data_IF_794403627288
#
_entry.id   IF_794403627288
#
_cell.length_a   1.000
_cell.length_b   1.000
_cell.length_c   1.000
_cell.angle_alpha   90.00
_cell.angle_beta   90.00
_cell.angle_gamma   90.00
#
_symmetry.space_group_name_H-M   'P 1'
#
loop_
_entity.id
_entity.type
_entity.pdbx_description
1 polymer ?
#
# COMPACT_ATOMS: atom_id res chain seq x y z
N UNK A 1 -28.54 6.82 -5.62
CA UNK A 1 -28.39 7.34 -6.64
C UNK A 1 -27.21 8.35 -7.07
N UNK A 2 -26.11 7.35 -7.14
CA UNK A 2 -24.61 7.90 -7.02
C UNK A 2 -23.87 7.31 -8.42
N UNK A 3 -25.00 6.80 -9.43
CA UNK A 3 -24.00 5.89 -10.30
C UNK A 3 -24.03 6.91 -11.70
N UNK A 4 -25.00 8.02 -11.59
CA UNK A 4 -25.17 9.00 -12.77
C UNK A 4 -23.92 10.22 -12.61
N UNK A 5 -23.42 10.30 -11.30
CA UNK A 5 -22.50 11.65 -10.74
C UNK A 5 -20.83 11.02 -11.11
N UNK A 6 -20.65 9.64 -11.38
CA UNK A 6 -19.62 9.11 -11.38
C UNK A 6 -19.31 9.18 -12.88
N UNK A 7 -20.65 8.73 -13.69
CA UNK A 7 -20.70 8.38 -15.26
C UNK A 7 -20.69 9.84 -15.63
N UNK A 8 -20.85 11.11 -15.00
CA UNK A 8 -20.67 12.62 -15.25
C UNK A 8 -19.05 12.97 -15.49
N UNK A 9 -19.05 12.42 -14.29
CA UNK A 9 -17.12 13.18 -13.76
C UNK A 9 -16.53 12.09 -15.28
N UNK A 10 -16.68 10.83 -15.54
CA UNK A 10 -15.45 10.56 -16.27
C UNK A 10 -16.12 10.77 -17.82
N UNK A 11 -16.91 11.04 -18.11
CA UNK A 11 -17.45 12.05 -19.35
C UNK A 11 -17.00 12.98 -19.56
N UNK A 12 -16.94 13.78 -18.19
CA UNK A 12 -16.20 15.47 -18.41
C UNK A 12 -14.89 15.00 -18.73
N UNK A 13 -14.09 14.23 -18.00
CA UNK A 13 -12.29 13.54 -18.09
C UNK A 13 -12.32 13.32 -19.32
N UNK A 14 -12.93 12.51 -19.80
CA UNK A 14 -12.98 11.93 -21.17
C UNK A 14 -12.91 13.11 -22.40
N UNK A 15 -14.07 13.91 -22.30
CA UNK A 15 -13.81 15.45 -22.75
C UNK A 15 -12.28 16.32 -22.75
N UNK A 16 -12.02 16.64 -22.08
CA UNK A 16 -11.01 16.99 -21.48
C UNK A 16 -10.03 16.53 -22.06
N UNK A 17 -9.36 15.26 -21.88
CA UNK A 17 -8.58 14.52 -22.31
C UNK A 17 -8.24 14.51 -24.32
N UNK A 18 -9.32 14.63 -24.54
CA UNK A 18 -9.51 14.11 -25.84
C UNK A 18 -9.63 16.02 -27.04
N UNK A 19 -9.45 16.66 -25.63
CA UNK A 19 -9.95 18.31 -26.18
C UNK A 19 -8.31 18.63 -26.95
N UNK A 20 -8.10 19.14 -28.16
CA UNK A 20 -6.56 19.27 -29.08
C UNK A 20 -6.10 20.69 -28.30
N UNK A 21 -6.64 21.68 -27.48
CA UNK A 21 -6.36 22.57 -27.02
C UNK A 21 -5.64 22.28 -25.44
N UNK A 22 -5.91 21.37 -25.18
CA UNK A 22 -5.21 20.62 -23.83
C UNK A 22 -4.23 19.86 -24.48
N UNK A 23 -4.19 18.94 -25.74
CA UNK A 23 -2.86 18.65 -25.91
C UNK A 23 -1.91 19.12 -26.11
N UNK A 24 -1.88 20.53 -27.10
CA UNK A 24 -1.39 21.88 -27.57
C UNK A 24 -0.46 22.30 -26.35
N UNK A 25 -0.98 22.43 -24.94
CA UNK A 25 -1.24 23.19 -23.62
C UNK A 25 0.03 22.45 -23.21
N UNK A 26 -0.38 20.92 -23.30
CA UNK A 26 0.45 19.99 -22.51
C UNK A 26 1.93 19.35 -23.46
N UNK A 27 2.23 20.04 -24.53
CA UNK A 27 2.51 19.47 -25.50
C UNK A 27 4.08 20.75 -25.32
N UNK A 28 3.42 21.62 -25.04
CA UNK A 28 4.39 23.38 -24.32
C UNK A 28 4.98 22.91 -23.27
N UNK A 29 4.52 22.35 -22.50
CA UNK A 29 5.16 22.10 -21.17
C UNK A 29 6.27 20.93 -21.33
N UNK A 30 7.71 21.86 -21.32
CA UNK A 30 9.11 20.58 -20.71
C UNK A 30 8.37 19.18 -20.74
N UNK A 31 9.42 18.47 -21.13
CA UNK A 31 9.48 16.82 -20.68
C UNK A 31 9.36 17.04 -19.25
N UNK A 32 8.96 16.27 -18.20
CA UNK A 32 9.45 16.51 -16.91
C UNK A 32 10.44 16.01 -17.05
N UNK A 33 11.44 15.85 -16.79
CA UNK A 33 12.67 15.71 -16.85
C UNK A 33 13.27 14.92 -15.62
N UNK A 34 11.81 14.75 -14.60
CA UNK A 34 12.09 13.72 -13.86
C UNK A 34 12.62 12.40 -13.96
N UNK A 35 13.59 12.03 -12.74
CA UNK A 35 13.70 10.73 -13.19
C UNK A 35 12.60 9.71 -13.01
N UNK A 36 12.77 8.78 -14.20
CA UNK A 36 11.50 7.88 -14.19
C UNK A 36 11.86 6.69 -13.37
N UNK A 37 11.45 6.64 -11.92
CA UNK A 37 11.63 5.53 -11.10
C UNK A 37 10.47 4.28 -11.46
N UNK A 38 10.92 2.79 -11.04
CA UNK A 38 10.07 1.88 -11.20
C UNK A 38 9.00 1.81 -9.79
N UNK A 39 7.88 1.36 -9.82
CA UNK A 39 7.09 1.04 -9.09
C UNK A 39 7.95 0.38 -7.79
N UNK A 40 7.36 0.26 -6.26
CA UNK A 40 7.70 -0.45 -5.57
C UNK A 40 6.86 -1.89 -5.75
N UNK A 41 7.36 -2.49 -5.85
CA UNK A 41 6.94 -4.21 -6.02
C UNK A 41 6.90 -4.69 -4.55
N UNK A 42 6.19 -4.76 -3.84
CA UNK A 42 5.99 -5.28 -2.58
C UNK A 42 5.84 -7.09 -2.21
N UNK A 43 6.50 -7.67 -1.77
CA UNK A 43 6.46 -9.10 -1.86
C UNK A 43 5.18 -9.75 -0.80
N UNK A 44 4.47 -10.32 -1.09
CA UNK A 44 3.57 -11.14 -0.34
C UNK A 44 3.99 -11.04 1.00
N UNK A 45 2.94 -11.00 2.29
CA UNK A 45 3.32 -11.00 3.47
C UNK A 45 3.50 -12.83 4.21
N UNK A 46 3.05 -13.64 3.52
CA UNK A 46 3.06 -14.95 3.89
C UNK A 46 2.62 -15.57 5.29
N UNK A 47 1.79 -14.00 5.49
CA UNK A 47 1.41 -14.31 6.90
C UNK A 47 0.39 -15.90 7.05
N UNK A 48 0.26 -16.89 8.48
CA UNK A 48 -0.52 -17.90 8.91
C UNK A 48 -2.19 -17.69 9.41
N UNK A 49 -2.49 -16.46 9.22
CA UNK A 49 -3.44 -15.77 10.25
C UNK A 49 -4.82 -16.64 10.68
N UNK A 50 -5.33 -17.34 9.19
CA UNK A 50 -6.18 -18.45 9.23
C UNK A 50 -6.12 -19.37 9.46
N UNK A 51 -4.65 -20.35 9.89
CA UNK A 51 -4.46 -20.97 10.31
C UNK A 51 -4.01 -21.08 12.16
N UNK A 52 -3.75 -19.79 12.29
CA UNK A 52 -3.85 -19.17 13.98
C UNK A 52 -5.08 -18.96 14.52
N UNK A 53 -6.10 -18.35 13.26
CA UNK A 53 -7.16 -18.19 14.25
C UNK A 53 -8.29 -19.86 14.29
N UNK A 54 -8.32 -20.59 13.37
CA UNK A 54 -8.55 -21.86 13.48
C UNK A 54 -8.44 -22.69 14.26
N UNK A 55 -6.93 -22.48 15.13
CA UNK A 55 -6.14 -23.20 16.10
C UNK A 55 -6.85 -22.63 17.56
N UNK A 56 -6.71 -21.21 17.31
CA UNK A 56 -7.26 -20.66 18.46
C UNK A 56 -8.66 -20.81 18.88
N UNK A 57 -9.47 -22.01 17.65
CA UNK A 57 -10.87 -22.32 17.79
C UNK A 57 -11.97 -20.80 17.45
N UNK A 58 -11.94 -20.27 16.36
CA UNK A 58 -12.72 -19.19 16.26
C UNK A 58 -13.70 -19.98 15.19
N UNK A 59 -14.80 -19.67 15.01
CA UNK A 59 -15.93 -20.35 13.96
C UNK A 59 -15.24 -19.48 12.80
N UNK A 60 -15.67 -20.27 11.76
CA UNK A 60 -15.67 -19.98 10.22
C UNK A 60 -15.88 -18.34 10.01
N UNK A 61 -17.16 -17.98 10.63
CA UNK A 61 -17.44 -16.50 10.36
C UNK A 61 -16.57 -15.52 11.03
N UNK A 62 -16.19 -15.83 12.07
CA UNK A 62 -15.29 -15.08 12.64
C UNK A 62 -13.45 -14.81 12.04
N UNK A 63 -13.23 -16.01 11.41
CA UNK A 63 -12.41 -16.02 11.02
C UNK A 63 -12.04 -15.01 9.57
N UNK A 64 -13.53 -15.61 8.73
CA UNK A 64 -13.56 -14.57 7.92
C UNK A 64 -13.52 -13.37 8.02
N UNK A 65 -14.36 -12.51 9.29
CA UNK A 65 -14.57 -11.35 9.18
C UNK A 65 -12.89 -10.44 9.32
N UNK A 66 -12.11 -11.52 10.49
CA UNK A 66 -11.19 -11.18 10.68
C UNK A 66 -10.24 -10.88 9.99
N UNK A 67 -9.83 -11.81 8.52
CA UNK A 67 -9.03 -12.04 8.12
C UNK A 67 -9.21 -10.73 6.66
N UNK A 68 -10.58 -10.47 6.22
CA UNK A 68 -10.84 -9.53 5.65
C UNK A 68 -10.66 -8.67 5.99
N UNK A 69 -11.02 -7.77 7.49
CA UNK A 69 -9.82 -6.81 8.09
C UNK A 69 -8.92 -6.80 8.05
N UNK A 70 -8.04 -8.12 8.55
CA UNK A 70 -6.47 -7.73 8.34
C UNK A 70 -5.87 -7.69 6.31
N UNK A 71 -6.56 -8.04 5.33
CA UNK A 71 -6.12 -7.51 4.22
C UNK A 71 -6.67 -6.29 3.80
N UNK A 72 -7.39 -5.76 4.02
CA UNK A 72 -7.77 -4.45 3.99
C UNK A 72 -6.57 -3.49 4.53
N UNK A 73 -6.70 -4.00 5.73
CA UNK A 73 -5.37 -2.84 6.93
C UNK A 73 -3.96 -3.01 5.80
N UNK A 74 -3.85 -4.49 5.36
CA UNK A 74 -2.55 -4.62 4.85
C UNK A 74 -2.31 -3.89 2.96
N UNK A 75 -3.34 -4.30 2.70
CA UNK A 75 -3.50 -3.13 1.45
C UNK A 75 -3.38 -1.73 1.88
N UNK A 76 -4.11 -1.34 2.64
CA UNK A 76 -3.85 0.36 3.01
C UNK A 76 -2.16 0.22 3.59
N UNK A 77 -2.17 -0.43 3.94
CA UNK A 77 -0.30 -0.32 4.47
C UNK A 77 0.15 -0.34 3.32
N UNK A 78 0.54 -0.89 2.52
CA UNK A 78 0.70 -1.42 1.11
C UNK A 78 0.99 0.21 0.24
N UNK A 79 -0.26 0.31 -0.04
CA UNK A 79 -0.50 2.22 -0.52
C UNK A 79 0.25 3.28 0.01
N UNK A 80 0.13 2.90 1.59
CA UNK A 80 1.10 3.93 2.23
C UNK A 80 2.29 3.56 2.04
N UNK A 81 3.08 3.06 2.41
CA UNK A 81 4.13 1.84 1.38
C UNK A 81 5.17 2.82 0.27
N UNK A 82 3.77 2.13 -0.66
CA UNK A 82 3.90 3.13 -2.18
C UNK A 82 4.40 4.41 -2.26
N UNK A 83 3.49 5.09 -1.51
CA UNK A 83 3.44 6.96 -1.36
C UNK A 83 4.65 7.37 -0.78
N UNK A 84 5.03 6.65 0.54
CA UNK A 84 6.38 7.52 1.25
C UNK A 84 7.48 6.77 -0.13
N UNK A 85 7.45 5.85 -0.58
CA UNK A 85 8.88 5.41 -1.39
C UNK A 85 8.83 6.80 -2.36
N UNK A 86 7.79 6.65 -3.05
CA UNK A 86 7.26 7.71 -4.26
C UNK A 86 7.77 9.25 -3.76
N UNK A 87 6.94 9.86 -2.78
CA UNK A 87 7.44 10.71 -1.97
C UNK A 87 9.10 11.31 -1.83
N UNK A 88 9.85 9.93 -1.17
CA UNK A 88 10.94 10.22 -0.79
C UNK A 88 12.38 9.53 -2.13
N UNK A 89 11.15 9.51 -2.95
CA UNK A 89 12.27 9.03 -4.36
C UNK A 89 12.19 10.80 -4.67
N UNK A 90 10.81 11.56 -5.13
CA UNK A 90 10.87 12.70 -5.44
C UNK A 90 12.22 14.11 -4.29
N UNK A 91 12.01 13.73 -3.64
CA UNK A 91 12.81 14.32 -2.49
C UNK A 91 14.16 14.05 -2.98
N UNK A 92 15.17 12.73 -3.28
CA UNK A 92 16.29 12.79 -3.41
C UNK A 92 16.10 13.10 -5.23
N UNK A 93 15.31 13.11 -5.86
CA UNK A 93 15.73 13.67 -7.16
C UNK A 93 15.41 15.42 -7.57
N UNK A 94 15.04 15.74 -6.61
CA UNK A 94 15.17 17.27 -6.35
C UNK A 94 16.60 17.54 -6.05
N UNK A 95 17.18 17.15 -5.16
CA UNK A 95 18.69 17.19 -4.74
C UNK A 95 19.74 16.78 -5.40
N UNK A 96 19.53 15.46 -6.72
CA UNK A 96 20.74 14.94 -7.27
C UNK A 96 20.77 15.81 -8.52
N UNK A 97 22.36 15.77 -9.05
CA UNK A 97 22.91 15.73 -10.11
C UNK A 97 22.90 15.38 -11.39
N UNK A 98 22.90 15.39 -12.59
CA UNK A 98 23.07 14.10 -13.94
C UNK A 98 24.24 13.30 -13.63
N UNK A 99 25.39 14.20 -12.88
CA UNK A 99 26.70 13.26 -12.56
C UNK A 99 26.59 12.25 -11.41
N UNK A 100 25.18 12.19 -10.80
CA UNK A 100 25.55 11.33 -9.67
C UNK A 100 24.58 10.23 -9.99
N UNK A 101 24.34 10.02 -11.29
CA UNK A 101 23.46 8.64 -11.70
C UNK A 101 23.61 7.22 -11.39
N UNK A 102 25.19 6.84 -10.75
CA UNK A 102 25.59 5.17 -10.37
C UNK A 102 25.45 6.00 -8.56
N UNK A 103 25.20 6.85 -8.42
CA UNK A 103 24.87 6.64 -6.74
C UNK A 103 23.59 6.61 -6.63
N UNK A 104 22.57 7.50 -7.43
CA UNK A 104 20.61 7.68 -7.22
C UNK A 104 20.64 5.98 -7.38
N UNK A 105 21.23 4.78 -8.40
CA UNK A 105 20.82 3.83 -8.60
C UNK A 105 20.91 3.09 -7.12
N UNK A 106 22.31 3.25 -6.59
CA UNK A 106 22.30 2.66 -5.36
C UNK A 106 21.62 2.90 -3.83
N UNK A 107 21.34 4.26 -4.03
CA UNK A 107 20.42 4.70 -2.85
C UNK A 107 19.10 4.42 -3.35
N UNK A 108 18.61 4.26 -4.76
CA UNK A 108 17.02 3.81 -4.97
C UNK A 108 17.09 2.25 -4.61
N UNK A 109 17.64 1.46 -4.76
CA UNK A 109 17.85 0.19 -3.71
C UNK A 109 17.79 -0.23 -2.94
N UNK A 110 18.85 0.35 -2.00
CA UNK A 110 18.81 0.77 -0.19
C UNK A 110 17.31 0.94 -0.08
N UNK A 111 16.70 2.11 -0.22
CA UNK A 111 15.31 2.82 -0.16
C UNK A 111 14.73 1.56 -0.86
N UNK A 112 13.95 0.65 -1.63
CA UNK A 112 13.64 -0.49 -1.99
C UNK A 112 13.51 -1.32 -1.05
N UNK A 113 15.02 -1.62 -0.89
CA UNK A 113 15.27 -2.63 0.63
C UNK A 113 14.34 -2.18 1.56
N UNK A 114 14.91 -0.99 2.01
CA UNK A 114 14.13 -0.46 3.53
C UNK A 114 12.89 -0.30 3.48
N UNK A 115 11.93 -0.15 2.68
CA UNK A 115 10.30 -0.27 2.41
C UNK A 115 9.80 -1.30 2.36
N UNK A 116 10.18 -2.08 1.57
CA UNK A 116 10.19 -3.58 1.59
C UNK A 116 10.18 -4.08 2.96
N UNK A 117 11.18 -4.26 4.01
CA UNK A 117 11.64 -4.25 5.14
C UNK A 117 10.54 -3.95 6.04
N UNK A 118 10.38 -2.27 5.54
CA UNK A 118 9.23 -1.55 6.48
C UNK A 118 8.19 -2.33 7.14
N UNK A 119 7.29 -3.11 5.38
CA UNK A 119 6.00 -3.16 4.89
C UNK A 119 6.06 -4.54 5.74
N UNK A 120 7.16 -5.36 5.54
CA UNK A 120 7.27 -6.62 6.27
C UNK A 120 6.98 -7.09 7.46
N UNK A 121 7.42 -6.09 7.95
CA UNK A 121 7.57 -5.95 9.47
C UNK A 121 5.87 -5.52 10.31
N UNK A 122 5.84 -4.60 9.98
CA UNK A 122 4.31 -3.89 9.81
C UNK A 122 3.42 -4.51 9.79
N UNK A 123 3.67 -5.75 8.64
CA UNK A 123 2.19 -6.49 8.39
C UNK A 123 2.64 -8.04 9.44
N UNK A 124 3.83 -8.36 9.36
CA UNK A 124 3.63 -9.29 10.66
C UNK A 124 3.54 -9.13 12.10
N UNK A 125 4.05 -7.48 12.24
CA UNK A 125 2.96 -6.72 13.85
C UNK A 125 1.78 -6.74 14.00
N UNK A 126 0.87 -6.91 12.78
CA UNK A 126 -0.05 -6.68 12.76
C UNK A 126 -0.93 -7.82 12.94
N UNK A 127 -0.16 -8.71 12.13
CA UNK A 127 -0.86 -9.77 12.26
C UNK A 127 -1.18 -10.48 13.89
N UNK A 128 0.49 -10.45 14.66
CA UNK A 128 0.62 -10.56 15.39
C UNK A 128 -0.09 -10.41 16.52
N UNK A 129 -0.57 -9.19 16.59
CA UNK A 129 -1.72 -8.03 17.48
C UNK A 129 -3.01 -9.03 17.13
N UNK A 130 -3.59 -9.17 15.94
CA UNK A 130 -4.93 -9.88 15.83
C UNK A 130 -4.95 -11.12 16.77
N UNK A 131 -3.68 -11.88 16.58
CA UNK A 131 -3.58 -13.21 17.32
C UNK A 131 -3.57 -13.06 18.79
N UNK A 132 -2.79 -12.13 19.49
CA UNK A 132 -2.79 -11.91 20.39
C UNK A 132 -4.01 -11.42 21.08
N UNK A 133 -4.91 -10.59 20.49
CA UNK A 133 -5.66 -10.55 20.77
C UNK A 133 -6.98 -11.29 21.13
N UNK A 134 -6.89 -12.16 19.90
CA UNK A 134 -8.06 -13.39 20.12
C UNK A 134 -7.74 -14.20 21.11
N UNK A 135 -6.53 -14.66 21.67
CA UNK A 135 -5.92 -15.45 22.44
C UNK A 135 -6.37 -14.63 24.16
N UNK A 136 -5.94 -13.52 24.11
CA UNK A 136 -6.75 -12.70 25.48
C UNK A 136 -7.78 -13.15 25.39
N UNK A 137 -9.15 -12.84 24.54
CA UNK A 137 -10.53 -12.82 24.51
C UNK A 137 -10.40 -14.00 24.47
N UNK A 138 -10.16 -15.02 24.19
CA UNK A 138 -10.61 -16.94 24.32
C UNK A 138 -10.21 -16.94 26.05
N UNK A 139 -9.14 -16.30 26.99
CA UNK A 139 -8.69 -16.66 27.88
C UNK A 139 -9.86 -15.33 29.12
N UNK A 140 -10.14 -14.59 28.52
CA UNK A 140 -11.13 -13.99 29.57
C UNK A 140 -12.50 -14.85 29.20
N UNK A 141 -12.92 -15.60 28.33
CA UNK A 141 -14.09 -16.08 28.14
C UNK A 141 -14.30 -17.20 28.73
N UNK A 142 -13.08 -18.15 29.00
CA UNK A 142 -12.92 -19.39 29.56
C UNK A 142 -12.74 -19.19 31.00
N UNK A 143 -12.21 -17.83 31.95
CA UNK A 143 -12.13 -17.85 33.34
C UNK A 143 -13.58 -17.63 34.09
N UNK A 144 -14.60 -16.63 32.59
CA UNK A 144 -15.68 -16.69 33.44
C UNK A 144 -17.00 -17.79 33.12
N UNK A 145 -16.25 -18.63 32.61
CA UNK A 145 -16.96 -20.12 32.26
C UNK A 145 -16.59 -20.95 33.55
N UNK A 146 -16.01 -20.69 34.61
CA UNK A 146 -15.91 -21.53 35.58
C UNK A 146 -16.34 -21.02 37.18
#
# INVERSE_FOLDING_TARGET
MEVEGYAHIAAAAASLLNCPAFEQMVGHLAPSGSPKFDPLVLPPSNHTLQDDLLRLGCTASTVEALLSMYEVAEARLAEQVRWSFGDALAQIAAVMDADDKDRLEHIVDALRQRFVQEYLSKAAERWRAIVSEVSAAKARYSAFAT
#
